data_IF_599471152892
#
_entry.id   IF_599471152892
#
_cell.length_a   1.000
_cell.length_b   1.000
_cell.length_c   1.000
_cell.angle_alpha   90.00
_cell.angle_beta   90.00
_cell.angle_gamma   90.00
#
_symmetry.space_group_name_H-M   'P 1'
#
loop_
_entity.id
_entity.type
_entity.pdbx_description
1 polymer ?
#
# COMPACT_ATOMS: atom_id res chain seq x y z
N UNK A 1 3.55 19.86 -11.24
CA UNK A 1 3.82 18.51 -12.28
C UNK A 1 5.03 18.54 -11.93
N UNK A 2 5.10 17.12 -12.13
CA UNK A 2 6.85 16.19 -11.84
C UNK A 2 7.95 16.66 -13.17
N UNK A 3 8.69 17.05 -12.84
CA UNK A 3 10.10 18.11 -13.36
C UNK A 3 10.08 17.20 -14.56
N UNK A 4 10.26 15.83 -14.92
CA UNK A 4 10.60 14.87 -16.12
C UNK A 4 9.39 14.89 -16.88
N UNK A 5 7.88 14.96 -16.60
CA UNK A 5 6.77 14.88 -17.32
C UNK A 5 6.48 16.32 -17.77
N UNK A 6 7.40 17.35 -17.01
CA UNK A 6 7.45 18.72 -17.43
C UNK A 6 8.59 19.12 -18.72
N UNK A 7 9.23 18.46 -18.74
CA UNK A 7 10.83 18.02 -19.79
C UNK A 7 10.60 17.45 -21.29
N UNK A 8 9.32 16.88 -21.01
CA UNK A 8 8.44 16.14 -22.27
C UNK A 8 8.59 16.80 -23.55
N UNK A 9 8.92 16.70 -24.43
CA UNK A 9 9.10 17.18 -26.01
C UNK A 9 7.55 18.03 -26.11
N UNK A 10 7.08 18.76 -27.06
CA UNK A 10 6.30 19.67 -27.81
C UNK A 10 5.14 18.22 -28.20
N UNK A 11 5.90 17.03 -28.75
CA UNK A 11 5.29 15.97 -29.74
C UNK A 11 4.03 15.16 -28.19
N UNK A 12 4.13 15.78 -26.86
CA UNK A 12 3.48 15.14 -25.67
C UNK A 12 2.57 16.06 -25.87
N UNK A 13 1.29 15.88 -26.14
CA UNK A 13 0.04 16.91 -25.65
C UNK A 13 -0.24 17.03 -24.24
N UNK A 14 -0.65 18.19 -23.94
CA UNK A 14 -1.16 18.44 -22.32
C UNK A 14 -1.84 18.04 -21.81
N UNK A 15 -2.97 17.09 -22.26
CA UNK A 15 -3.77 16.59 -21.64
C UNK A 15 -2.88 14.67 -21.62
N UNK A 16 -2.27 14.60 -22.19
CA UNK A 16 -1.47 13.27 -22.31
C UNK A 16 -0.25 13.50 -21.19
N UNK A 17 0.01 14.66 -21.03
CA UNK A 17 1.02 15.35 -19.95
C UNK A 17 0.14 15.11 -18.35
N UNK A 18 -1.24 15.71 -18.01
CA UNK A 18 -1.68 15.52 -17.03
C UNK A 18 -2.37 13.97 -17.02
N UNK A 19 -2.70 13.19 -17.81
CA UNK A 19 -2.42 11.36 -17.66
C UNK A 19 -1.63 10.92 -17.11
N UNK A 20 -0.53 11.20 -17.48
CA UNK A 20 0.68 10.65 -17.03
C UNK A 20 0.90 11.10 -15.67
N UNK A 21 0.76 12.66 -15.44
CA UNK A 21 1.00 13.40 -13.69
C UNK A 21 0.57 12.18 -13.02
N UNK A 22 -1.48 11.93 -13.44
CA UNK A 22 -2.28 11.40 -12.81
C UNK A 22 -1.94 10.18 -12.19
N UNK A 23 -1.03 9.12 -13.16
CA UNK A 23 -0.76 7.83 -12.70
C UNK A 23 0.24 8.07 -11.79
N UNK A 24 1.12 8.71 -12.13
CA UNK A 24 2.38 8.82 -11.04
C UNK A 24 2.11 8.93 -9.57
N UNK A 25 1.02 9.93 -9.57
CA UNK A 25 0.29 10.94 -8.30
C UNK A 25 -0.14 9.52 -7.63
N UNK A 26 -0.81 8.16 -7.92
CA UNK A 26 -2.27 7.26 -8.33
C UNK A 26 -0.91 5.99 -7.67
N UNK A 27 -0.09 6.15 -8.29
CA UNK A 27 1.60 5.19 -7.83
C UNK A 27 1.44 5.58 -6.90
N UNK A 28 2.44 6.78 -6.44
CA UNK A 28 2.71 7.59 -5.29
C UNK A 28 1.77 6.88 -4.00
N UNK A 29 0.62 7.49 -4.02
CA UNK A 29 -0.38 7.26 -2.74
C UNK A 29 -0.49 6.00 -2.78
N UNK A 30 -0.35 4.73 -3.68
CA UNK A 30 -0.43 3.13 -3.46
C UNK A 30 0.77 3.00 -2.92
N UNK A 31 1.80 3.58 -3.18
CA UNK A 31 3.26 2.69 -2.68
C UNK A 31 3.53 3.43 -1.14
N UNK A 32 2.82 4.85 -0.47
CA UNK A 32 2.72 5.01 0.48
C UNK A 32 1.46 4.00 1.30
N UNK A 33 0.95 4.11 1.01
CA UNK A 33 -0.26 2.93 1.67
C UNK A 33 0.58 2.02 2.34
N UNK A 34 1.15 1.36 0.78
CA UNK A 34 1.77 -0.13 0.75
C UNK A 34 2.72 -0.17 2.52
N UNK A 35 3.92 0.42 2.23
CA UNK A 35 4.76 0.74 3.23
C UNK A 35 3.94 1.00 4.34
N UNK A 36 2.61 1.47 4.73
CA UNK A 36 2.19 1.93 6.21
C UNK A 36 1.86 0.76 5.92
N UNK A 37 0.78 0.24 5.23
CA UNK A 37 0.71 -0.54 5.87
C UNK A 37 1.44 -2.01 6.21
N UNK A 38 2.60 -2.31 5.66
CA UNK A 38 3.76 -3.15 5.78
C UNK A 38 3.79 -3.01 7.21
N UNK A 39 4.45 -1.76 7.71
CA UNK A 39 4.88 -1.29 8.84
C UNK A 39 3.89 -1.39 9.85
N UNK A 40 2.39 -0.93 9.87
CA UNK A 40 1.40 -1.63 10.92
C UNK A 40 1.37 -3.08 11.17
N UNK A 41 1.45 -3.82 10.25
CA UNK A 41 1.10 -5.13 10.21
C UNK A 41 2.23 -5.99 10.81
N UNK A 42 3.70 -5.41 10.57
CA UNK A 42 4.74 -6.04 11.27
C UNK A 42 4.70 -5.37 13.27
N UNK A 43 3.95 -4.33 13.03
CA UNK A 43 4.22 -4.20 14.43
C UNK A 43 3.02 -4.53 15.30
N UNK A 44 2.06 -5.09 15.19
CA UNK A 44 0.59 -5.66 15.29
C UNK A 44 1.75 -7.05 15.50
N UNK A 45 2.18 -7.99 14.95
CA UNK A 45 2.64 -9.74 14.83
C UNK A 45 3.26 -9.20 16.17
N UNK A 46 4.41 -8.08 15.73
CA UNK A 46 5.80 -8.18 16.95
C UNK A 46 4.65 -8.06 18.25
N UNK A 47 3.90 -7.11 18.41
CA UNK A 47 2.98 -6.71 19.91
C UNK A 47 2.13 -8.01 20.04
N UNK A 48 1.90 -8.08 19.31
CA UNK A 48 0.84 -9.60 19.76
C UNK A 48 1.84 -10.58 20.32
N UNK A 49 2.91 -11.12 19.30
CA UNK A 49 3.78 -12.34 20.11
C UNK A 49 4.22 -11.94 21.33
N UNK A 50 4.86 -10.84 21.58
CA UNK A 50 5.33 -10.10 22.84
C UNK A 50 4.66 -10.24 24.08
N UNK A 51 3.10 -9.73 23.56
CA UNK A 51 2.23 -9.93 24.44
C UNK A 51 1.49 -11.65 25.00
N UNK A 52 1.43 -12.88 24.17
CA UNK A 52 1.62 -13.78 24.68
C UNK A 52 2.77 -14.59 24.86
N UNK A 53 3.95 -14.00 24.95
CA UNK A 53 4.89 -14.20 25.66
C UNK A 53 4.94 -13.86 27.27
N UNK A 54 4.68 -12.31 27.49
CA UNK A 54 4.33 -12.00 28.51
C UNK A 54 3.20 -12.64 29.58
N UNK A 55 1.53 -13.29 28.55
CA UNK A 55 0.88 -13.70 29.05
C UNK A 55 1.48 -15.21 29.98
N UNK A 56 2.00 -15.79 28.89
CA UNK A 56 2.88 -17.21 29.50
C UNK A 56 3.16 -17.58 30.78
N UNK A 57 4.47 -16.28 31.03
CA UNK A 57 4.96 -16.02 32.08
C UNK A 57 4.87 -15.72 33.15
N UNK A 58 3.78 -14.69 33.05
CA UNK A 58 3.50 -14.07 33.88
C UNK A 58 1.98 -15.15 34.61
N UNK A 59 1.10 -15.52 33.92
CA UNK A 59 -0.05 -15.93 34.07
C UNK A 59 -0.42 -17.81 34.08
N UNK A 60 0.24 -18.30 32.85
CA UNK A 60 0.12 -19.40 33.00
C UNK A 60 1.33 -20.43 33.51
N UNK A 61 2.65 -19.81 33.73
CA UNK A 61 3.51 -20.90 34.42
C UNK A 61 3.20 -20.97 36.07
N UNK A 62 2.75 -19.58 36.31
CA UNK A 62 2.67 -20.12 37.77
C UNK A 62 1.40 -20.45 38.70
N UNK A 63 0.60 -20.27 37.68
CA UNK A 63 -1.15 -21.10 38.24
C UNK A 63 -1.51 -22.36 36.98
N UNK A 64 -0.63 -22.85 36.31
CA UNK A 64 -0.79 -23.96 35.55
C UNK A 64 -1.27 -25.06 36.65
N UNK A 65 -1.47 -25.25 37.40
CA UNK A 65 -2.33 -26.57 38.03
C UNK A 65 -3.82 -25.73 37.89
N UNK A 66 -4.18 -24.92 37.97
CA UNK A 66 -5.81 -25.05 37.32
C UNK A 66 -5.98 -23.72 36.67
N UNK A 67 -6.71 -24.29 35.46
CA UNK A 67 -7.49 -23.57 34.54
C UNK A 67 -8.35 -22.09 35.04
N UNK A 68 -8.48 -22.55 36.06
CA UNK A 68 -9.78 -21.44 37.04
C UNK A 68 -9.02 -20.23 37.51
N UNK A 69 -7.63 -20.65 37.64
CA UNK A 69 -7.00 -19.55 38.75
C UNK A 69 -6.37 -18.80 37.37
N UNK A 70 -5.52 -19.42 36.44
CA UNK A 70 -4.91 -18.96 35.21
C UNK A 70 -6.08 -17.82 34.70
N UNK A 71 -7.17 -17.72 34.40
CA UNK A 71 -8.61 -17.09 34.18
C UNK A 71 -9.01 -16.20 34.77
N UNK A 72 -9.18 -16.75 36.23
CA UNK A 72 -9.20 -15.61 37.23
C UNK A 72 -8.30 -14.21 37.75
N UNK A 73 -7.06 -14.71 37.98
CA UNK A 73 -6.00 -13.59 38.19
C UNK A 73 -5.55 -12.78 36.56
N UNK A 74 -5.41 -13.62 35.48
CA UNK A 74 -5.64 -12.58 34.70
C UNK A 74 -6.99 -11.55 33.89
N UNK A 75 -7.95 -11.78 34.55
CA UNK A 75 -9.45 -10.88 33.91
C UNK A 75 -9.10 -9.68 35.25
N UNK A 76 -8.66 -10.22 36.25
CA UNK A 76 -8.33 -9.38 37.66
C UNK A 76 -7.42 -8.35 37.55
N UNK A 77 -6.43 -8.46 36.79
CA UNK A 77 -5.88 -7.14 36.07
C UNK A 77 -5.50 -6.33 35.28
N UNK A 78 -6.41 -4.94 35.31
CA UNK A 78 -7.00 -3.70 34.35
C UNK A 78 -5.47 -4.19 32.91
N UNK A 79 -4.69 -4.02 33.49
CA UNK A 79 -3.63 -4.36 32.52
C UNK A 79 -3.97 -5.21 31.18
N UNK A 80 -4.12 -6.21 31.47
CA UNK A 80 -4.78 -7.23 30.45
C UNK A 80 -5.87 -7.04 29.49
N UNK A 81 -6.91 -6.52 30.30
CA UNK A 81 -7.96 -5.78 29.73
C UNK A 81 -7.76 -4.26 28.29
N UNK A 82 -6.62 -3.78 28.75
CA UNK A 82 -6.45 -2.64 28.27
C UNK A 82 -5.28 -2.65 27.17
N UNK A 83 -4.86 -4.24 27.21
CA UNK A 83 -3.66 -4.28 26.86
C UNK A 83 -4.44 -5.16 25.50
N UNK A 84 -5.52 -5.86 25.78
CA UNK A 84 -6.52 -7.06 24.39
C UNK A 84 -7.14 -5.88 23.49
N UNK A 85 -7.14 -4.88 24.76
CA UNK A 85 -8.69 -3.77 23.69
C UNK A 85 -7.62 -2.72 22.71
N UNK A 86 -6.22 -2.68 23.04
CA UNK A 86 -5.37 -1.62 22.51
C UNK A 86 -4.98 -2.54 20.99
N UNK A 87 -4.74 -4.02 21.40
CA UNK A 87 -4.45 -4.86 19.86
C UNK A 87 -5.23 -5.12 19.53
N UNK A 88 -6.66 -5.62 19.70
CA UNK A 88 -8.12 -5.36 18.82
C UNK A 88 -8.05 -3.74 17.61
N UNK A 89 -8.03 -2.39 18.77
CA UNK A 89 -7.86 -1.41 17.93
C UNK A 89 -6.64 -1.20 16.80
N UNK A 90 -5.39 -1.87 16.97
CA UNK A 90 -4.53 -2.01 16.27
C UNK A 90 -4.56 -2.88 15.19
N UNK A 91 -5.10 -3.86 15.28
CA UNK A 91 -5.59 -5.02 14.31
C UNK A 91 -6.59 -4.60 13.17
N UNK A 92 -7.81 -3.55 13.72
CA UNK A 92 -8.85 -2.73 13.05
C UNK A 92 -8.03 -1.65 12.01
N UNK A 93 -7.58 -0.91 12.48
CA UNK A 93 -6.52 -0.39 11.81
C UNK A 93 -5.86 -0.80 10.97
N UNK A 94 -5.17 -1.94 10.91
CA UNK A 94 -4.52 -2.86 10.08
C UNK A 94 -5.18 -3.21 8.67
N UNK A 95 -6.33 -3.76 9.47
CA UNK A 95 -7.59 -4.20 7.97
C UNK A 95 -8.08 -2.96 7.30
N UNK A 96 -8.24 -1.77 7.83
CA UNK A 96 -8.61 -0.68 7.17
C UNK A 96 -7.81 0.30 6.34
N UNK A 97 -6.74 0.28 6.93
CA UNK A 97 -5.45 0.71 5.93
C UNK A 97 -4.80 -0.47 4.77
N UNK A 98 -5.15 -1.92 4.84
CA UNK A 98 -5.39 -2.64 3.99
C UNK A 98 -6.37 -2.16 2.76
N UNK A 99 -7.93 -2.60 2.97
CA UNK A 99 -8.74 -1.67 2.37
C UNK A 99 -7.99 -0.45 1.39
N UNK A 100 -7.28 0.46 2.22
CA UNK A 100 -7.29 1.51 1.29
C UNK A 100 -5.99 1.58 0.60
N UNK A 101 -5.20 0.94 0.25
CA UNK A 101 -4.19 0.28 -0.31
C UNK A 101 -4.76 -0.48 -1.07
N UNK A 102 -5.59 -1.65 -1.27
CA UNK A 102 -6.57 -2.10 -2.25
C UNK A 102 -7.42 -1.17 -2.93
N UNK A 103 -7.63 -0.53 -2.58
CA UNK A 103 -8.59 0.57 -3.19
C UNK A 103 -7.40 1.36 -4.41
N UNK A 104 -6.48 2.03 -3.28
CA UNK A 104 -5.50 2.95 -4.44
C UNK A 104 -4.70 1.96 -5.38
N UNK A 105 -4.82 0.57 -4.89
CA UNK A 105 -3.86 -0.41 -6.12
C UNK A 105 -4.81 -0.57 -6.80
N UNK A 106 -6.30 -0.80 -7.04
CA UNK A 106 -7.34 -1.08 -8.36
C UNK A 106 -7.05 0.47 -8.84
N UNK A 107 -6.92 1.46 -8.53
CA UNK A 107 -6.89 3.01 -8.79
C UNK A 107 -6.31 3.40 -10.02
N UNK A 108 -5.12 2.74 -9.57
CA UNK A 108 -3.79 3.06 -10.12
C UNK A 108 -3.58 2.35 -11.33
N UNK A 109 -3.92 1.02 -10.89
CA UNK A 109 -3.87 -0.14 -12.31
C UNK A 109 -5.33 0.29 -13.23
N UNK A 110 -6.61 0.61 -13.10
CA UNK A 110 -7.24 1.42 -13.91
C UNK A 110 -6.45 2.29 -15.10
N UNK A 111 -6.34 3.27 -14.10
CA UNK A 111 -5.65 4.57 -14.94
C UNK A 111 -4.58 4.19 -15.72
N UNK A 112 -3.38 3.19 -15.24
CA UNK A 112 -2.76 2.96 -15.96
C UNK A 112 -3.01 1.90 -17.39
N UNK A 113 -3.99 1.06 -17.11
CA UNK A 113 -4.77 0.40 -18.12
C UNK A 113 -5.30 1.33 -19.27
N UNK A 114 -5.35 2.45 -18.65
CA UNK A 114 -6.81 3.30 -19.45
C UNK A 114 -6.21 4.02 -20.42
N UNK A 115 -4.26 4.49 -19.61
CA UNK A 115 -3.51 4.62 -20.92
C UNK A 115 -2.61 3.86 -22.22
N UNK A 116 -2.58 2.35 -21.72
CA UNK A 116 -2.46 1.79 -22.80
C UNK A 116 -2.99 1.53 -23.83
N UNK A 117 -4.74 1.47 -23.67
CA UNK A 117 -5.73 1.20 -24.20
C UNK A 117 -5.76 1.90 -24.97
N UNK A 118 -5.94 3.73 -24.40
CA UNK A 118 -5.88 4.92 -25.21
C UNK A 118 -4.53 5.38 -25.92
N UNK A 119 -3.57 4.65 -25.82
CA UNK A 119 -2.33 4.60 -26.57
C UNK A 119 -2.19 5.43 -28.18
N UNK A 120 -2.64 4.72 -28.56
CA UNK A 120 -3.12 5.44 -30.14
C UNK A 120 -3.86 6.43 -29.99
N UNK A 121 -4.99 6.90 -29.07
CA UNK A 121 -5.39 8.19 -28.95
C UNK A 121 -4.82 9.36 -28.81
N UNK A 122 -3.60 8.85 -27.51
CA UNK A 122 -3.21 10.03 -27.23
C UNK A 122 -1.44 10.04 -27.71
N UNK A 123 -1.15 9.61 -28.83
CA UNK A 123 -0.21 8.93 -29.81
C UNK A 123 -0.51 9.49 -31.26
N UNK A 124 -1.20 10.27 -31.85
CA UNK A 124 -1.92 10.21 -32.88
C UNK A 124 -1.37 10.14 -34.36
N UNK A 125 0.05 11.09 -34.45
CA UNK A 125 0.89 11.28 -34.97
C UNK A 125 2.16 10.08 -35.33
N UNK A 126 2.27 10.05 -36.02
CA UNK A 126 3.54 8.81 -36.89
C UNK A 126 4.92 9.35 -35.92
N UNK A 127 5.10 10.42 -35.65
CA UNK A 127 6.38 10.91 -34.99
C UNK A 127 6.13 10.87 -33.52
N UNK A 128 4.79 11.12 -33.26
CA UNK A 128 4.31 11.34 -31.80
C UNK A 128 4.40 9.40 -31.63
N UNK A 129 3.78 8.89 -32.46
CA UNK A 129 3.65 7.23 -32.45
C UNK A 129 5.48 6.76 -31.78
N UNK A 130 6.38 7.14 -32.53
CA UNK A 130 7.53 6.47 -32.42
C UNK A 130 8.27 7.03 -31.52
N UNK A 131 7.66 8.33 -30.78
CA UNK A 131 8.86 9.08 -29.59
C UNK A 131 7.95 8.10 -28.27
N UNK A 132 6.81 7.24 -28.53
CA UNK A 132 5.73 7.07 -27.12
C UNK A 132 7.01 6.33 -26.89
N UNK A 133 7.88 5.32 -27.19
CA UNK A 133 8.74 4.55 -26.54
C UNK A 133 9.99 4.98 -25.45
N UNK A 134 9.87 6.44 -26.28
CA UNK A 134 10.63 7.01 -24.87
C UNK A 134 10.49 7.85 -23.62
N UNK A 135 8.94 8.51 -23.79
CA UNK A 135 7.93 8.34 -22.56
C UNK A 135 7.63 7.09 -21.67
N UNK A 136 6.80 6.26 -22.64
CA UNK A 136 7.13 5.10 -21.65
C UNK A 136 8.67 3.88 -21.15
N UNK A 137 9.58 4.38 -21.66
CA UNK A 137 11.02 4.23 -20.80
C UNK A 137 11.24 5.16 -19.69
N UNK A 138 11.53 6.41 -19.67
CA UNK A 138 11.05 7.44 -18.83
C UNK A 138 9.95 7.13 -17.52
N UNK A 139 8.82 6.81 -18.08
CA UNK A 139 8.11 6.05 -16.74
C UNK A 139 8.34 5.08 -15.90
N UNK A 140 8.43 3.91 -17.09
CA UNK A 140 9.43 2.71 -16.31
C UNK A 140 10.68 3.24 -15.72
N UNK A 141 11.72 4.28 -16.08
CA UNK A 141 13.03 4.50 -15.42
C UNK A 141 12.83 5.11 -13.70
N UNK A 142 12.14 6.21 -14.21
CA UNK A 142 11.35 7.62 -12.80
C UNK A 142 10.56 6.84 -12.04
N UNK A 143 9.81 6.22 -12.12
CA UNK A 143 8.54 6.20 -11.55
C UNK A 143 8.31 4.57 -11.36
N UNK A 144 8.64 3.96 -12.13
CA UNK A 144 8.62 2.08 -11.94
C UNK A 144 7.38 2.02 -12.15
N UNK A 145 7.17 3.12 -13.37
CA UNK A 145 5.50 2.82 -13.75
C UNK A 145 5.57 2.07 -15.29
N UNK A 146 4.83 0.78 -15.53
CA UNK A 146 5.48 -0.14 -17.00
C UNK A 146 4.12 0.26 -17.49
N UNK A 147 4.36 0.94 -18.85
CA UNK A 147 3.21 1.35 -19.97
C UNK A 147 3.42 0.37 -21.16
N UNK A 148 3.99 -0.79 -21.00
CA UNK A 148 4.41 -1.51 -22.36
C UNK A 148 3.71 -2.67 -22.12
N UNK A 149 2.83 -3.18 -21.35
CA UNK A 149 2.14 -4.45 -21.05
C UNK A 149 1.27 -3.98 -19.88
N UNK A 150 -0.29 -4.10 -20.56
CA UNK A 150 -1.09 -4.78 -19.06
C UNK A 150 -0.84 -5.44 -18.21
N UNK A 151 -0.15 -6.21 -18.23
CA UNK A 151 0.01 -7.54 -17.24
C UNK A 151 0.62 -7.30 -16.30
N UNK A 152 1.12 -7.15 -15.11
CA UNK A 152 1.68 -7.04 -14.43
C UNK A 152 3.19 -7.50 -14.55
#
# INVERSE_FOLDING_TARGET
MEPAINQLDERTDQATRQMLQKVVERKAKYDLLKEWHLVIMWLVVFLTFAYVIFVYYQFYLPYSYSFASVFSVYINQPFNLYSMVTLIGLYGYMVVLQKKRDKAEKEYHALRCEIIDKSKDLWKKEDEWKNRHHVFNMMKKNYDINLFHENK
#
